data_IF_383390664786
#
_entry.id   IF_383390664786
#
_cell.length_a   1.000
_cell.length_b   1.000
_cell.length_c   1.000
_cell.angle_alpha   90.00
_cell.angle_beta   90.00
_cell.angle_gamma   90.00
#
_symmetry.space_group_name_H-M   'P 1'
#
loop_
_entity.id
_entity.type
_entity.pdbx_description
1 polymer ?
#
# COMPACT_ATOMS: atom_id res chain seq x y z
N UNK A 1 56.59 -31.78 -22.11
CA UNK A 1 55.80 -31.22 -20.35
C UNK A 1 55.07 -29.36 -20.54
N UNK A 2 53.96 -29.70 -20.56
CA UNK A 2 53.23 -28.38 -21.03
C UNK A 2 52.43 -28.04 -19.31
N UNK A 3 52.51 -27.36 -18.91
CA UNK A 3 51.93 -26.70 -17.39
C UNK A 3 50.42 -25.80 -17.95
N UNK A 4 49.96 -26.41 -17.57
CA UNK A 4 48.47 -25.57 -17.32
C UNK A 4 48.67 -24.83 -16.36
N UNK A 5 48.26 -23.64 -16.68
CA UNK A 5 48.30 -22.16 -15.26
C UNK A 5 46.94 -22.03 -14.88
N UNK A 6 46.04 -22.69 -13.88
CA UNK A 6 44.90 -22.70 -13.82
C UNK A 6 44.86 -21.25 -12.60
N UNK A 7 43.57 -20.09 -13.55
CA UNK A 7 43.34 -18.96 -12.95
C UNK A 7 42.37 -19.16 -11.77
N UNK A 8 42.74 -19.11 -10.43
CA UNK A 8 41.32 -18.60 -9.78
C UNK A 8 40.85 -17.63 -10.10
N UNK A 9 39.75 -17.09 -10.13
CA UNK A 9 38.63 -16.09 -10.17
C UNK A 9 38.42 -16.19 -8.85
N UNK A 10 38.90 -15.07 -8.19
CA UNK A 10 38.41 -14.28 -7.02
C UNK A 10 37.00 -13.58 -7.12
N UNK A 11 35.93 -14.18 -7.31
CA UNK A 11 34.53 -13.53 -6.62
C UNK A 11 34.83 -12.82 -5.70
N UNK A 12 34.84 -11.34 -5.85
CA UNK A 12 34.67 -10.59 -4.40
C UNK A 12 32.95 -10.49 -4.23
N UNK A 13 32.66 -11.57 -3.16
CA UNK A 13 31.88 -10.99 -2.30
C UNK A 13 31.72 -9.47 -1.60
N UNK A 14 30.98 -8.71 -2.64
CA UNK A 14 30.94 -7.69 -1.81
C UNK A 14 29.94 -7.42 -0.34
N UNK A 15 30.50 -7.07 0.80
CA UNK A 15 29.93 -6.73 1.87
C UNK A 15 28.50 -6.50 1.43
N UNK A 16 27.52 -6.88 2.27
CA UNK A 16 26.29 -6.55 2.62
C UNK A 16 26.17 -5.15 2.93
N UNK A 17 25.21 -4.49 2.09
CA UNK A 17 24.93 -3.01 2.75
C UNK A 17 24.37 -3.23 3.69
N UNK A 18 24.49 -2.09 5.05
CA UNK A 18 24.00 -2.45 6.20
C UNK A 18 22.58 -1.79 5.94
N UNK A 19 21.57 -2.15 6.81
CA UNK A 19 20.09 -1.64 6.30
C UNK A 19 20.37 -0.71 7.00
N UNK A 20 19.44 0.47 6.53
CA UNK A 20 19.89 1.61 7.61
C UNK A 20 18.85 1.31 8.61
N UNK A 21 19.25 2.28 9.85
CA UNK A 21 18.56 2.74 10.86
C UNK A 21 17.03 2.82 10.52
N UNK A 22 15.82 2.03 11.01
CA UNK A 22 14.59 2.60 11.09
C UNK A 22 13.97 4.38 11.25
N UNK A 23 14.41 5.00 9.93
CA UNK A 23 14.35 6.36 10.14
C UNK A 23 12.63 6.37 9.56
N UNK A 24 12.32 7.77 10.68
CA UNK A 24 10.77 7.90 10.68
C UNK A 24 10.29 8.21 9.20
N UNK A 25 9.05 7.32 9.23
CA UNK A 25 8.77 7.37 7.37
C UNK A 25 7.68 8.13 6.89
N UNK A 26 8.30 8.65 5.85
CA UNK A 26 7.14 9.87 4.68
C UNK A 26 6.73 9.38 3.63
N UNK A 27 5.89 8.68 3.42
CA UNK A 27 5.78 7.79 2.50
C UNK A 27 4.38 8.41 1.84
N UNK A 28 4.61 8.08 0.15
CA UNK A 28 3.68 8.27 -0.54
C UNK A 28 3.37 6.75 -1.56
N UNK A 29 1.89 6.13 -1.28
CA UNK A 29 1.56 5.26 -2.20
C UNK A 29 1.23 5.52 -3.47
N UNK A 30 1.57 4.46 -4.08
CA UNK A 30 1.25 4.34 -5.58
C UNK A 30 0.51 3.32 -6.31
N UNK A 31 -0.37 3.66 -7.28
CA UNK A 31 -0.66 2.26 -7.96
C UNK A 31 0.11 1.76 -8.97
N UNK A 32 0.84 1.24 -9.33
CA UNK A 32 1.38 0.42 -10.34
C UNK A 32 0.45 -0.45 -11.62
N UNK A 33 -0.23 -1.53 -10.31
CA UNK A 33 -1.47 -2.34 -10.35
C UNK A 33 -2.97 -1.59 -10.28
N UNK A 34 -4.17 -1.51 -11.27
CA UNK A 34 -5.47 -0.63 -10.35
C UNK A 34 -6.76 -1.35 -11.23
N UNK A 35 -6.41 -2.36 -10.96
CA UNK A 35 -7.61 -3.79 -10.94
C UNK A 35 -7.81 -4.40 -9.97
N UNK A 36 -8.32 -2.82 -8.61
CA UNK A 36 -8.42 -3.78 -7.15
C UNK A 36 -9.97 -3.75 -6.93
N UNK A 37 -10.64 -2.64 -7.81
CA UNK A 37 -12.05 -2.16 -7.38
C UNK A 37 -13.17 -2.68 -8.14
N UNK A 38 -13.58 -2.32 -9.73
CA UNK A 38 -14.46 -2.66 -10.42
C UNK A 38 -14.38 -3.15 -11.07
N UNK A 39 -14.96 -4.95 -11.34
CA UNK A 39 -15.21 -5.65 -12.32
C UNK A 39 -16.45 -5.20 -13.30
N UNK A 40 -17.46 -4.92 -12.87
CA UNK A 40 -18.60 -4.29 -13.27
C UNK A 40 -18.41 -2.73 -13.67
N UNK A 41 -18.03 -2.58 -14.84
CA UNK A 41 -18.05 -1.38 -14.86
C UNK A 41 -19.22 0.06 -14.03
N UNK A 42 -18.45 0.83 -13.51
CA UNK A 42 -18.94 1.98 -12.58
C UNK A 42 -18.33 3.04 -13.22
N UNK A 43 -19.31 4.69 -13.01
CA UNK A 43 -18.94 5.92 -13.32
C UNK A 43 -18.54 6.66 -11.82
N UNK A 44 -16.98 6.84 -11.58
CA UNK A 44 -17.10 7.33 -10.29
C UNK A 44 -16.98 9.02 -10.46
N UNK A 45 -17.63 9.46 -9.26
CA UNK A 45 -17.53 10.91 -8.79
C UNK A 45 -16.77 10.86 -7.25
N UNK A 46 -15.95 12.67 -7.47
CA UNK A 46 -15.60 12.68 -6.41
C UNK A 46 -15.62 13.83 -5.57
N UNK A 47 -16.56 14.03 -4.55
CA UNK A 47 -16.71 15.05 -4.11
C UNK A 47 -15.72 16.16 -4.34
N UNK A 48 -16.05 17.22 -4.55
CA UNK A 48 -15.31 18.42 -4.49
C UNK A 48 -14.24 18.83 -5.65
N UNK A 49 -14.19 17.89 -6.78
CA UNK A 49 -13.86 18.31 -7.59
C UNK A 49 -14.22 18.55 -8.87
N UNK A 50 -14.14 19.74 -9.03
CA UNK A 50 -14.74 20.53 -10.26
C UNK A 50 -13.74 21.36 -11.03
N UNK A 51 -12.86 20.66 -11.23
CA UNK A 51 -12.16 20.72 -12.23
C UNK A 51 -12.58 19.47 -13.46
N UNK A 52 -13.54 19.89 -14.51
CA UNK A 52 -14.19 18.83 -15.14
C UNK A 52 -13.04 17.95 -16.05
N UNK A 53 -11.67 18.52 -16.46
CA UNK A 53 -10.84 17.59 -17.01
C UNK A 53 -10.45 16.33 -16.26
N UNK A 54 -10.52 16.55 -14.86
CA UNK A 54 -9.89 15.86 -13.68
C UNK A 54 -11.41 15.06 -13.23
N UNK A 55 -12.44 15.55 -13.25
CA UNK A 55 -13.51 15.02 -12.95
C UNK A 55 -14.03 14.05 -13.97
N UNK A 56 -13.95 14.38 -15.73
CA UNK A 56 -13.62 13.54 -16.48
C UNK A 56 -12.81 12.07 -16.22
N UNK A 57 -11.64 12.40 -15.96
CA UNK A 57 -10.42 11.01 -16.16
C UNK A 57 -10.66 10.05 -15.00
N UNK A 58 -11.50 11.00 -13.74
CA UNK A 58 -11.90 9.65 -12.89
C UNK A 58 -13.32 9.06 -12.88
N UNK A 59 -13.53 9.27 -13.35
CA UNK A 59 -15.27 8.64 -14.30
C UNK A 59 -15.03 6.78 -14.19
N UNK A 60 -14.01 6.96 -15.10
CA UNK A 60 -13.65 4.91 -15.24
C UNK A 60 -12.52 4.77 -14.64
N UNK A 61 -11.93 5.50 -13.47
CA UNK A 61 -10.28 5.33 -12.78
C UNK A 61 -10.54 3.96 -12.54
N UNK A 62 -11.85 3.02 -11.44
CA UNK A 62 -11.31 2.29 -10.46
C UNK A 62 -12.04 0.98 -11.38
N UNK A 63 -12.15 1.02 -12.58
CA UNK A 63 -12.72 0.05 -13.72
C UNK A 63 -11.46 -0.82 -14.06
N UNK A 64 -11.82 -1.94 -14.06
CA UNK A 64 -10.68 -3.14 -14.08
C UNK A 64 -10.60 -2.70 -15.74
N UNK A 65 -8.93 -3.21 -16.02
CA UNK A 65 -8.50 -3.27 -17.53
C UNK A 65 -7.87 -4.03 -18.21
N UNK A 66 -7.62 -4.36 -19.21
CA UNK A 66 -6.51 -5.21 -19.66
C UNK A 66 -4.92 -4.91 -20.05
N UNK A 67 -5.26 -4.18 -19.69
CA UNK A 67 -3.96 -3.23 -19.06
C UNK A 67 -3.10 -2.34 -18.36
N UNK A 68 -2.01 -2.22 -18.50
CA UNK A 68 -1.12 -1.31 -17.52
C UNK A 68 -1.48 0.13 -17.42
N UNK A 69 -2.12 1.04 -16.68
CA UNK A 69 -2.57 2.55 -16.97
C UNK A 69 -1.16 3.13 -15.78
N UNK A 70 0.04 2.94 -16.13
CA UNK A 70 0.55 3.89 -15.30
C UNK A 70 2.10 4.18 -16.68
N UNK A 71 1.80 5.45 -16.54
CA UNK A 71 3.16 6.39 -17.51
C UNK A 71 4.04 6.61 -16.82
N UNK A 72 5.20 5.58 -17.03
CA UNK A 72 6.96 6.02 -16.85
C UNK A 72 7.40 7.55 -16.67
N UNK A 73 6.85 7.88 -17.80
CA UNK A 73 7.45 9.40 -18.07
C UNK A 73 6.68 10.34 -16.69
N UNK A 74 5.47 9.83 -16.18
CA UNK A 74 5.01 11.05 -15.83
C UNK A 74 5.88 10.99 -13.92
N UNK A 75 5.68 9.26 -13.95
CA UNK A 75 6.30 8.18 -12.74
C UNK A 75 7.70 9.18 -12.47
N UNK A 76 8.37 9.39 -13.68
CA UNK A 76 9.92 10.40 -13.18
C UNK A 76 9.87 11.53 -12.75
N UNK A 77 9.07 12.06 -13.16
CA UNK A 77 8.74 13.45 -12.22
C UNK A 77 8.21 13.49 -11.60
N UNK A 78 7.20 12.70 -11.05
CA UNK A 78 6.58 12.75 -9.62
C UNK A 78 7.72 12.40 -8.41
N UNK A 79 8.28 10.97 -9.29
CA UNK A 79 9.46 10.21 -8.08
C UNK A 79 10.60 11.62 -7.72
N UNK A 80 10.90 12.34 -8.82
CA UNK A 80 12.00 13.38 -8.66
C UNK A 80 11.49 14.60 -7.34
N UNK A 81 9.77 15.04 -7.63
CA UNK A 81 8.97 15.62 -6.71
C UNK A 81 8.94 15.06 -5.04
N UNK A 82 8.91 13.81 -4.94
CA UNK A 82 8.82 13.22 -4.02
C UNK A 82 10.32 13.13 -3.29
N UNK A 83 11.64 13.24 -3.95
CA UNK A 83 12.89 13.55 -3.18
C UNK A 83 12.92 14.54 -2.72
N UNK A 84 12.46 15.56 -3.81
CA UNK A 84 12.61 16.86 -3.12
C UNK A 84 11.98 17.44 -2.26
N UNK A 85 10.98 16.96 -2.14
CA UNK A 85 9.69 17.07 -0.78
C UNK A 85 10.61 16.11 0.65
N UNK A 86 11.70 15.15 0.36
CA UNK A 86 11.69 14.38 1.58
C UNK A 86 10.55 13.31 1.86
N UNK A 87 10.01 13.01 0.70
CA UNK A 87 9.47 11.40 0.87
C UNK A 87 10.66 10.52 0.94
N UNK A 88 10.69 9.42 1.73
CA UNK A 88 11.76 8.74 2.22
C UNK A 88 11.03 7.21 1.64
N UNK A 89 9.78 7.00 1.53
CA UNK A 89 9.45 5.63 1.77
C UNK A 89 8.37 5.62 0.49
N UNK A 90 7.94 4.37 -0.79
CA UNK A 90 7.35 4.26 -1.33
C UNK A 90 6.58 3.02 -1.29
N UNK A 91 5.66 3.10 -1.16
CA UNK A 91 4.32 2.07 -1.23
C UNK A 91 3.73 1.78 -2.17
N UNK A 92 3.92 0.62 -3.18
CA UNK A 92 4.24 0.38 -4.63
C UNK A 92 2.89 -0.53 -4.50
N UNK A 93 1.88 -0.53 -5.13
CA UNK A 93 0.98 -1.36 -5.54
C UNK A 93 0.58 -2.24 -6.47
N UNK A 94 0.94 -3.34 -6.36
CA UNK A 94 1.47 -4.11 -7.70
C UNK A 94 -0.07 -4.70 -7.96
N UNK A 95 -0.73 -5.80 -7.45
CA UNK A 95 -1.75 -6.06 -8.59
C UNK A 95 -1.55 -6.70 -9.48
N UNK A 96 -2.43 -6.95 -10.86
CA UNK A 96 -2.01 -7.36 -12.27
C UNK A 96 -0.49 -6.79 -12.50
N UNK A 97 -0.49 -5.66 -12.26
CA UNK A 97 0.49 -5.04 -12.97
C UNK A 97 2.14 -5.75 -13.15
N UNK A 98 2.05 -6.79 -12.40
CA UNK A 98 3.63 -7.43 -11.99
C UNK A 98 3.01 -8.64 -13.17
N UNK A 99 3.98 -9.41 -13.71
CA UNK A 99 4.12 -10.92 -14.33
C UNK A 99 5.03 -11.80 -13.12
N UNK A 100 3.81 -12.56 -12.04
CA UNK A 100 4.61 -13.22 -11.04
C UNK A 100 4.78 -14.46 -11.38
N UNK A 101 6.36 -14.81 -11.31
CA UNK A 101 6.62 -16.18 -11.58
C UNK A 101 6.18 -17.18 -11.78
N UNK A 102 5.47 -17.32 -10.19
CA UNK A 102 4.61 -18.56 -9.83
C UNK A 102 3.26 -18.56 -10.31
N UNK A 103 2.48 -17.11 -10.84
CA UNK A 103 0.96 -16.35 -11.47
C UNK A 103 1.22 -15.92 -12.53
N UNK A 104 1.80 -15.86 -13.24
CA UNK A 104 1.93 -15.23 -14.89
C UNK A 104 0.37 -14.87 -15.30
N UNK A 105 -0.37 -15.90 -15.22
CA UNK A 105 -2.05 -15.65 -15.81
C UNK A 105 -2.67 -14.73 -14.62
N UNK A 106 -2.12 -14.11 -13.80
CA UNK A 106 -2.54 -12.83 -13.44
C UNK A 106 -2.35 -11.54 -14.15
N UNK A 107 -0.99 -11.45 -15.28
CA UNK A 107 -0.53 -10.27 -15.54
C UNK A 107 -1.52 -9.66 -17.06
N UNK A 108 -1.64 -8.61 -16.75
CA UNK A 108 -2.40 -7.91 -17.91
C UNK A 108 -1.32 -7.62 -19.11
N UNK A 109 -1.58 -6.91 -19.98
CA UNK A 109 -1.02 -6.28 -21.15
C UNK A 109 -0.26 -5.19 -20.74
N UNK A 110 1.14 -4.95 -20.77
CA UNK A 110 1.88 -4.35 -20.23
C UNK A 110 3.04 -4.46 -19.04
N UNK A 111 1.88 -5.39 -18.12
CA UNK A 111 2.59 -5.87 -16.71
C UNK A 111 4.18 -5.95 -16.69
N UNK A 112 5.06 -5.45 -15.65
CA UNK A 112 6.19 -5.22 -15.78
C UNK A 112 6.91 -6.79 -15.60
N UNK A 113 7.85 -7.23 -16.09
CA UNK A 113 8.51 -7.99 -15.62
C UNK A 113 9.38 -8.11 -14.51
N UNK A 114 10.10 -9.40 -13.60
CA UNK A 114 10.51 -8.73 -12.36
C UNK A 114 11.68 -8.11 -12.65
N UNK A 115 12.67 -8.38 -13.60
CA UNK A 115 13.70 -7.49 -13.54
C UNK A 115 13.45 -6.10 -13.86
N UNK A 116 12.38 -5.79 -14.89
CA UNK A 116 12.14 -4.13 -15.00
C UNK A 116 11.54 -3.81 -13.38
N UNK A 117 11.02 -4.40 -12.69
CA UNK A 117 10.62 -4.02 -11.29
C UNK A 117 11.59 -4.22 -10.23
N UNK A 118 12.89 -5.16 -10.53
CA UNK A 118 14.04 -5.40 -9.76
C UNK A 118 14.57 -3.68 -10.34
N UNK A 119 14.71 -3.20 -11.63
CA UNK A 119 15.37 -2.37 -11.77
C UNK A 119 14.68 -0.82 -11.42
N UNK A 120 13.97 -1.10 -11.28
CA UNK A 120 12.85 0.24 -10.54
C UNK A 120 13.32 0.58 -9.16
N UNK A 121 13.22 -0.70 -8.51
CA UNK A 121 13.52 -0.83 -7.18
C UNK A 121 15.04 -0.64 -6.65
N UNK A 122 15.57 -0.86 -7.83
CA UNK A 122 17.23 -0.39 -7.58
C UNK A 122 17.09 1.38 -7.61
N UNK A 123 16.90 1.58 -8.93
CA UNK A 123 16.50 3.34 -9.32
C UNK A 123 16.16 3.85 -7.78
N UNK A 124 14.80 3.78 -7.63
CA UNK A 124 14.26 4.26 -6.22
C UNK A 124 15.45 4.19 -4.97
N UNK A 125 16.07 2.95 -4.60
CA UNK A 125 16.63 3.36 -3.77
C UNK A 125 18.22 3.75 -3.84
N UNK A 126 18.77 4.18 -5.20
CA UNK A 126 19.80 5.18 -5.57
C UNK A 126 18.82 6.61 -5.37
N UNK A 127 17.64 7.12 -5.40
CA UNK A 127 16.94 8.10 -5.19
C UNK A 127 17.11 8.25 -3.91
N UNK A 128 17.35 7.22 -2.81
CA UNK A 128 17.15 7.35 -1.01
C UNK A 128 15.57 6.85 -0.94
N UNK A 129 15.12 6.43 -1.38
CA UNK A 129 13.69 6.20 -1.09
C UNK A 129 13.62 4.42 -0.88
N UNK A 130 13.14 4.40 0.53
CA UNK A 130 12.39 2.93 0.53
C UNK A 130 11.37 2.19 -0.10
N UNK A 131 11.61 1.30 -1.10
CA UNK A 131 10.32 0.42 -1.85
C UNK A 131 9.46 -0.31 -1.01
N UNK A 132 8.34 -0.35 -0.71
CA UNK A 132 7.58 -1.21 -0.02
C UNK A 132 6.28 -1.96 -0.65
N UNK A 133 6.70 -3.09 -0.83
CA UNK A 133 5.43 -3.78 -1.71
C UNK A 133 4.03 -4.29 -0.71
N UNK A 134 2.94 -4.10 -1.84
CA UNK A 134 1.62 -3.66 -1.26
C UNK A 134 0.72 -4.72 -2.64
N UNK A 135 0.06 -5.52 -1.96
CA UNK A 135 -0.63 -6.65 -2.61
C UNK A 135 -2.02 -6.43 -1.35
N UNK A 136 -2.82 -5.85 -1.92
CA UNK A 136 -4.39 -5.65 -1.50
C UNK A 136 -5.31 -7.25 -1.73
N UNK A 137 -5.15 -7.35 -0.35
CA UNK A 137 -5.80 -8.83 -0.22
C UNK A 137 -7.20 -8.76 0.05
N UNK A 138 -7.96 -7.50 0.71
CA UNK A 138 -9.37 -7.46 0.98
C UNK A 138 -10.21 -7.85 -0.34
N UNK A 139 -11.24 -8.39 0.21
CA UNK A 139 -12.58 -9.10 -0.73
C UNK A 139 -12.71 -7.78 -1.57
N UNK A 140 -12.89 -6.93 -1.01
CA UNK A 140 -13.71 -5.12 -1.89
C UNK A 140 -12.34 -4.70 -2.63
N UNK A 141 -11.40 -5.27 -2.79
CA UNK A 141 -10.02 -4.65 -3.21
C UNK A 141 -9.50 -5.76 -4.37
N UNK A 142 -9.84 -6.84 -4.09
CA UNK A 142 -8.75 -8.37 -5.10
C UNK A 142 -9.21 -8.52 -6.43
N UNK A 143 -10.03 -7.71 -7.01
CA UNK A 143 -10.20 -8.08 -8.51
C UNK A 143 -9.21 -8.78 -9.55
N UNK A 144 -7.93 -8.08 -9.29
CA UNK A 144 -6.65 -8.23 -9.62
C UNK A 144 -6.35 -9.97 -9.74
N UNK A 145 -6.88 -10.48 -8.68
CA UNK A 145 -6.68 -11.93 -8.65
C UNK A 145 -7.24 -12.46 -9.82
N UNK A 146 -8.46 -12.24 -10.45
CA UNK A 146 -8.99 -12.95 -11.57
C UNK A 146 -10.08 -13.80 -10.87
N UNK A 147 -9.46 -15.19 -11.37
CA UNK A 147 -10.47 -16.28 -10.96
C UNK A 147 -10.57 -16.67 -9.11
N UNK A 148 -9.14 -16.27 -8.92
CA UNK A 148 -8.82 -16.50 -7.38
C UNK A 148 -9.92 -15.75 -6.31
N UNK A 149 -9.86 -14.72 -6.85
CA UNK A 149 -10.76 -13.71 -5.83
C UNK A 149 -12.03 -14.26 -5.30
N UNK A 150 -12.62 -15.17 -6.16
CA UNK A 150 -13.81 -16.18 -5.57
C UNK A 150 -13.19 -17.36 -4.83
N UNK A 151 -11.75 -17.88 -4.99
CA UNK A 151 -11.80 -18.49 -4.14
C UNK A 151 -11.60 -18.36 -2.53
N UNK A 152 -11.52 -17.07 -2.18
CA UNK A 152 -11.46 -16.99 -0.70
C UNK A 152 -11.71 -18.01 0.24
N UNK A 153 -10.74 -17.92 1.41
CA UNK A 153 -11.16 -18.92 2.16
C UNK A 153 -9.97 -20.45 1.93
N UNK A 154 -10.21 -20.92 0.72
CA UNK A 154 -10.34 -22.38 0.07
C UNK A 154 -8.32 -22.60 0.57
N UNK A 155 -8.15 -23.68 0.49
CA UNK A 155 -6.65 -24.51 0.22
C UNK A 155 -5.68 -24.01 -0.71
N UNK A 156 -6.59 -23.67 -1.84
CA UNK A 156 -6.25 -23.10 -3.55
C UNK A 156 -5.64 -21.51 -3.36
N UNK A 157 -6.83 -20.82 -2.68
CA UNK A 157 -6.64 -19.33 -2.38
C UNK A 157 -5.48 -19.04 -1.34
N UNK A 158 -5.05 -19.92 -0.25
CA UNK A 158 -3.89 -20.00 0.26
C UNK A 158 -2.34 -19.77 -0.36
N UNK A 159 -2.65 -21.15 -1.10
CA UNK A 159 -1.45 -21.73 -2.00
C UNK A 159 -1.36 -20.20 -2.68
N UNK A 160 -2.22 -20.26 -3.48
CA UNK A 160 -1.89 -18.82 -4.37
C UNK A 160 -1.52 -17.57 -3.50
N UNK A 161 -2.15 -17.25 -2.46
CA UNK A 161 -1.36 -15.48 -1.76
C UNK A 161 -0.27 -15.87 -1.52
N UNK A 162 0.33 -17.59 -0.93
CA UNK A 162 1.82 -17.71 0.00
C UNK A 162 2.62 -17.86 -1.35
N UNK A 163 2.71 -18.34 -2.24
CA UNK A 163 3.19 -18.05 -4.15
C UNK A 163 3.48 -16.93 -4.75
N UNK A 164 2.33 -15.92 -4.32
CA UNK A 164 2.57 -14.20 -4.55
C UNK A 164 3.65 -13.24 -3.68
N UNK A 165 3.07 -13.71 -2.33
CA UNK A 165 3.62 -13.00 -1.29
C UNK A 165 5.43 -13.45 -1.61
N UNK A 166 5.78 -14.84 -1.47
CA UNK A 166 7.09 -15.31 -1.73
C UNK A 166 7.88 -14.61 -2.99
N UNK A 167 7.05 -14.78 -4.41
CA UNK A 167 7.74 -14.06 -5.27
C UNK A 167 7.84 -12.38 -5.17
N UNK A 168 7.29 -11.82 -4.10
CA UNK A 168 6.71 -10.35 -4.21
C UNK A 168 8.30 -9.94 -3.30
N UNK A 169 8.13 -10.82 -1.81
CA UNK A 169 9.52 -10.86 -1.00
C UNK A 169 11.05 -11.30 -1.86
N UNK A 170 11.03 -11.75 -2.75
CA UNK A 170 12.32 -12.24 -3.32
C UNK A 170 12.60 -11.25 -4.66
N UNK A 171 11.15 -10.46 -5.42
CA UNK A 171 11.61 -9.42 -6.32
C UNK A 171 12.07 -7.74 -4.89
N UNK A 172 11.79 -7.73 -3.76
CA UNK A 172 11.79 -6.72 -3.49
C UNK A 172 13.34 -7.27 -2.59
N UNK A 173 13.86 -7.74 -3.04
CA UNK A 173 15.06 -8.49 -1.76
C UNK A 173 14.37 -8.36 -0.30
N UNK A 174 13.70 -9.03 0.01
CA UNK A 174 13.02 -9.26 1.65
C UNK A 174 12.70 -7.88 2.33
N UNK A 175 11.95 -6.98 2.04
CA UNK A 175 11.31 -5.94 2.08
C UNK A 175 11.22 -5.89 3.95
N UNK A 176 11.29 -4.75 4.81
CA UNK A 176 11.33 -4.69 5.52
C UNK A 176 9.67 -4.61 6.11
N UNK A 177 8.80 -4.02 5.17
CA UNK A 177 7.37 -4.18 5.47
C UNK A 177 6.64 -4.59 3.84
N UNK A 178 5.28 -5.40 4.24
CA UNK A 178 4.85 -5.99 3.42
C UNK A 178 3.14 -5.27 3.75
N UNK A 179 2.63 -4.61 2.94
CA UNK A 179 1.32 -4.11 2.79
C UNK A 179 0.27 -5.20 2.50
N UNK A 180 -0.42 -5.55 3.00
CA UNK A 180 -1.39 -6.42 3.06
C UNK A 180 -2.57 -6.06 2.84
N UNK A 181 -2.99 -4.37 2.67
CA UNK A 181 -4.34 -4.18 1.97
C UNK A 181 -5.44 -4.09 3.60
N UNK A 182 -6.12 -4.58 2.87
CA UNK A 182 -7.55 -5.44 4.57
C UNK A 182 -8.27 -4.63 4.51
N UNK A 183 -8.60 -3.59 3.92
CA UNK A 183 -9.36 -2.40 3.84
C UNK A 183 -11.12 -2.33 3.47
N UNK A 184 -11.82 -1.77 4.11
CA UNK A 184 -13.14 -1.42 3.59
C UNK A 184 -13.75 -3.26 3.09
N UNK A 185 -13.64 -4.09 3.58
CA UNK A 185 -14.49 -5.39 3.57
C UNK A 185 -15.73 -5.63 4.09
N UNK A 186 -16.72 -4.79 3.10
CA UNK A 186 -17.94 -4.70 3.60
C UNK A 186 -18.47 -5.00 2.15
N UNK A 187 -20.42 -5.32 2.14
CA UNK A 187 -21.15 -5.18 0.85
C UNK A 187 -21.14 -3.54 0.13
N UNK A 188 -21.00 -2.53 0.79
CA UNK A 188 -21.52 -1.32 0.57
C UNK A 188 -20.32 -0.84 -0.80
N UNK A 189 -19.21 -1.55 -0.58
CA UNK A 189 -17.68 -1.34 -1.29
C UNK A 189 -17.25 -2.43 -2.58
N UNK A 190 -18.59 -3.73 -2.37
CA UNK A 190 -18.06 -4.37 -3.52
C UNK A 190 -19.59 -4.46 -4.67
N UNK A 191 -20.25 -3.17 -4.56
CA UNK A 191 -21.32 -2.94 -5.85
C UNK A 191 -20.62 -2.77 -6.88
N UNK A 192 -19.45 -2.79 -7.61
CA UNK A 192 -18.43 -3.33 -8.65
C UNK A 192 -18.17 -4.89 -9.23
N UNK A 193 -18.33 -5.22 -8.16
CA UNK A 193 -18.05 -6.68 -8.71
C UNK A 193 -19.30 -7.65 -9.09
N UNK A 194 -18.77 -8.79 -9.76
CA UNK A 194 -19.76 -9.97 -9.99
C UNK A 194 -20.26 -10.26 -8.90
N UNK A 195 -19.35 -11.22 -7.80
CA UNK A 195 -19.58 -11.68 -6.72
C UNK A 195 -19.32 -11.09 -5.37
N UNK A 196 -20.03 -10.52 -4.35
CA UNK A 196 -19.80 -10.16 -3.60
C UNK A 196 -19.42 -11.30 -2.33
N UNK A 197 -18.58 -10.97 -1.77
CA UNK A 197 -17.73 -11.85 -0.57
C UNK A 197 -16.91 -11.14 0.75
N UNK A 198 -18.17 -11.45 1.93
CA UNK A 198 -17.66 -10.42 3.28
C UNK A 198 -17.36 -11.90 3.82
N UNK A 199 -15.65 -11.84 4.36
CA UNK A 199 -15.55 -12.56 5.20
C UNK A 199 -15.73 -12.58 6.78
N UNK A 200 -16.45 -12.88 7.51
CA UNK A 200 -16.43 -12.26 9.12
C UNK A 200 -16.32 -13.40 10.29
N UNK A 201 -15.94 -13.12 11.53
CA UNK A 201 -15.47 -13.64 12.29
C UNK A 201 -14.45 -14.48 12.26
N UNK A 202 -13.69 -16.08 12.72
CA UNK A 202 -12.69 -16.42 12.67
C UNK A 202 -12.76 -16.72 11.12
N UNK A 203 -13.63 -16.81 10.09
CA UNK A 203 -12.35 -17.06 8.51
C UNK A 203 -12.04 -15.95 8.55
N UNK A 204 -12.49 -14.64 8.95
CA UNK A 204 -11.17 -13.07 8.51
C UNK A 204 -10.02 -13.64 9.10
N UNK A 205 -10.25 -13.96 10.45
CA UNK A 205 -8.85 -13.82 11.63
C UNK A 205 -7.98 -14.79 10.61
N UNK A 206 -8.73 -16.07 10.36
CA UNK A 206 -7.84 -17.46 10.23
C UNK A 206 -6.79 -16.91 8.89
N UNK A 207 -7.58 -16.23 7.43
CA UNK A 207 -6.99 -15.60 6.75
C UNK A 207 -5.98 -14.59 7.05
N UNK A 208 -6.28 -13.58 7.88
CA UNK A 208 -5.17 -12.42 8.26
C UNK A 208 -4.24 -13.19 8.74
N UNK A 209 -4.24 -13.56 9.92
CA UNK A 209 -3.24 -14.47 10.25
C UNK A 209 -2.17 -15.24 9.66
N UNK A 210 -3.12 -15.82 8.88
CA UNK A 210 -2.02 -16.82 7.77
C UNK A 210 -1.33 -16.03 6.64
N UNK A 211 -1.71 -14.64 6.29
CA UNK A 211 -1.26 -13.59 5.28
C UNK A 211 -0.04 -13.25 5.92
N UNK A 212 -0.42 -12.81 7.51
CA UNK A 212 0.58 -12.05 8.58
C UNK A 212 1.77 -13.17 8.62
N UNK A 213 1.81 -14.44 8.90
CA UNK A 213 2.45 -15.49 8.87
C UNK A 213 3.08 -15.80 7.82
N UNK A 214 2.89 -15.33 6.50
CA UNK A 214 3.42 -16.00 5.25
C UNK A 214 4.63 -14.96 5.26
N UNK A 215 3.98 -13.46 5.80
CA UNK A 215 5.08 -12.32 5.20
C UNK A 215 5.89 -12.26 6.48
N UNK A 216 5.82 -12.39 7.73
CA UNK A 216 6.83 -12.53 8.77
C UNK A 216 7.87 -14.10 8.37
N UNK A 217 7.17 -14.80 8.02
CA UNK A 217 8.64 -16.22 7.34
C UNK A 217 8.94 -15.61 6.41
N UNK A 218 9.51 -14.49 5.59
CA UNK A 218 10.23 -13.67 4.95
C UNK A 218 10.80 -12.82 5.70
N UNK A 219 10.47 -12.70 6.63
CA UNK A 219 12.14 -11.36 7.77
C UNK A 219 11.12 -10.12 7.37
N UNK A 220 9.92 -10.03 6.56
CA UNK A 220 9.27 -8.44 6.21
C UNK A 220 8.44 -8.35 7.84
N UNK A 221 7.95 -7.32 7.75
CA UNK A 221 7.08 -7.03 8.96
C UNK A 221 5.55 -6.80 8.13
N UNK A 222 4.80 -7.18 8.57
CA UNK A 222 2.82 -7.17 7.84
C UNK A 222 2.76 -5.61 8.31
N UNK A 223 2.10 -5.30 7.34
CA UNK A 223 1.26 -3.77 7.34
C UNK A 223 -0.28 -3.85 7.11
N UNK A 224 -1.21 -3.44 7.24
CA UNK A 224 -2.36 -3.66 7.07
C UNK A 224 -3.43 -2.49 7.33
N UNK A 225 -4.29 -1.73 6.86
CA UNK A 225 -5.42 -0.39 6.84
C UNK A 225 -6.45 -1.51 8.26
N UNK A 226 -6.15 -0.36 9.04
CA UNK A 226 -6.79 -0.37 10.07
C UNK A 226 -8.19 -0.20 10.29
N UNK A 227 -9.19 -0.66 9.28
CA UNK A 227 -10.68 -1.01 9.08
C UNK A 227 -11.22 -1.63 10.23
N UNK A 228 -10.61 -2.70 10.82
CA UNK A 228 -11.53 -4.03 11.34
C UNK A 228 -12.07 -2.84 12.86
N UNK A 229 -11.37 -1.94 14.10
CA UNK A 229 -11.62 -1.29 14.64
C UNK A 229 -12.55 -0.58 14.38
N UNK A 230 -12.87 0.02 13.56
CA UNK A 230 -14.11 1.10 12.85
C UNK A 230 -15.40 0.54 13.42
N UNK A 231 -15.73 -1.06 13.55
CA UNK A 231 -16.93 -1.78 13.14
C UNK A 231 -17.40 -2.61 13.90
N UNK A 232 -15.82 -2.79 14.65
CA UNK A 232 -15.92 -4.44 15.88
C UNK A 232 -15.31 -3.74 17.04
N UNK A 233 -15.08 -4.30 18.28
CA UNK A 233 -14.75 -4.29 19.41
C UNK A 233 -13.28 -4.56 19.80
N UNK A 234 -12.77 -3.33 20.70
CA UNK A 234 -11.49 -3.70 20.06
C UNK A 234 -10.49 -4.58 21.13
N UNK A 235 -11.70 -5.83 22.50
CA UNK A 235 -11.01 -6.77 22.62
C UNK A 235 -10.81 -7.54 22.02
N UNK A 236 -11.55 -8.16 21.00
CA UNK A 236 -11.03 -9.27 20.13
C UNK A 236 -10.00 -8.80 19.26
N UNK A 237 -9.92 -7.71 18.40
CA UNK A 237 -8.19 -7.48 18.21
C UNK A 237 -6.96 -7.48 19.01
N UNK A 238 -7.38 -6.82 19.98
CA UNK A 238 -6.10 -6.94 21.10
C UNK A 238 -5.83 -8.67 21.30
N UNK A 239 -6.87 -9.48 21.42
CA UNK A 239 -6.80 -10.71 21.99
C UNK A 239 -5.89 -11.58 20.47
N UNK A 240 -6.51 -10.92 19.23
CA UNK A 240 -6.18 -12.08 17.92
C UNK A 240 -4.97 -10.85 17.03
N UNK A 241 -4.96 -9.99 17.04
CA UNK A 241 -4.00 -9.36 16.07
C UNK A 241 -2.33 -9.36 16.31
N UNK A 242 -1.49 -9.02 16.14
CA UNK A 242 0.00 -9.42 16.59
C UNK A 242 0.09 -8.12 16.51
N UNK A 243 1.28 -7.90 17.64
CA UNK A 243 1.75 -6.40 18.07
C UNK A 243 3.01 -6.13 17.10
N UNK A 244 3.39 -6.85 16.02
CA UNK A 244 3.99 -6.87 15.01
C UNK A 244 3.56 -6.20 13.73
N UNK A 245 2.26 -6.40 13.46
CA UNK A 245 1.26 -5.85 12.42
C UNK A 245 1.64 -3.97 12.50
N UNK A 246 1.90 -3.73 11.87
CA UNK A 246 1.80 -2.40 11.41
C UNK A 246 0.34 -1.68 11.42
N UNK A 247 0.05 -0.80 12.08
CA UNK A 247 -1.69 0.23 11.35
C UNK A 247 -1.53 0.78 10.60
N UNK A 248 -2.65 1.07 10.10
CA UNK A 248 -2.76 1.97 8.97
C UNK A 248 -4.11 2.86 9.45
N UNK A 249 -4.28 3.41 9.76
CA UNK A 249 -5.78 4.10 10.47
C UNK A 249 -5.33 5.49 9.38
N UNK A 250 -6.79 5.82 8.56
CA UNK A 250 -6.88 6.60 7.55
C UNK A 250 -7.94 7.57 7.67
N UNK A 251 -8.15 8.94 7.28
CA UNK A 251 -8.79 9.33 6.85
C UNK A 251 -8.65 11.11 6.39
N UNK A 252 -9.66 11.43 5.61
CA UNK A 252 -8.96 12.45 4.27
C UNK A 252 -10.20 13.24 4.47
N UNK A 253 -10.65 13.46 5.77
CA UNK A 253 -11.05 14.97 6.39
C UNK A 253 -10.65 15.73 7.47
N UNK A 254 -11.00 16.67 7.93
CA UNK A 254 -10.76 17.83 8.83
C UNK A 254 -11.41 17.44 10.33
N UNK A 255 -12.45 16.57 10.00
CA UNK A 255 -13.21 16.08 11.86
C UNK A 255 -12.78 14.94 11.95
N UNK A 256 -12.37 15.16 13.24
CA UNK A 256 -11.45 14.06 14.46
C UNK A 256 -12.16 14.22 15.71
N UNK A 257 -13.58 14.67 15.89
CA UNK A 257 -14.16 14.10 16.86
C UNK A 257 -14.92 12.54 16.96
N UNK A 258 -14.32 11.49 17.60
CA UNK A 258 -14.16 10.67 17.78
C UNK A 258 -15.54 10.17 18.25
N UNK A 259 -16.22 11.23 19.00
CA UNK A 259 -17.91 11.00 19.14
C UNK A 259 -18.77 11.02 17.39
N UNK A 260 -18.71 11.55 16.38
CA UNK A 260 -18.90 11.37 15.00
C UNK A 260 -18.42 10.88 14.47
N UNK A 261 -17.03 10.72 14.10
CA UNK A 261 -16.00 9.85 12.90
C UNK A 261 -15.85 8.42 13.44
N UNK A 262 -16.60 7.46 13.06
CA UNK A 262 -16.00 6.41 13.21
C UNK A 262 -14.40 5.75 12.77
N UNK A 263 -13.31 6.74 11.96
CA UNK A 263 -12.34 7.05 11.58
C UNK A 263 -11.42 7.68 13.12
N UNK A 264 -11.84 8.36 13.62
CA UNK A 264 -11.26 9.15 14.58
C UNK A 264 -11.53 8.18 16.00
N UNK A 265 -12.46 7.31 16.12
CA UNK A 265 -12.42 6.76 17.28
C UNK A 265 -11.79 5.58 16.90
N UNK A 266 -11.39 5.22 15.77
CA UNK A 266 -10.58 3.77 15.43
C UNK A 266 -9.40 4.13 16.04
N UNK A 267 -9.16 5.38 15.51
CA UNK A 267 -7.45 5.88 15.68
C UNK A 267 -7.37 6.02 17.25
N UNK A 268 -8.67 6.52 18.20
CA UNK A 268 -8.16 6.64 19.47
C UNK A 268 -7.98 5.33 20.15
N UNK A 269 -8.61 4.09 19.81
CA UNK A 269 -8.89 2.98 20.07
C UNK A 269 -7.19 2.38 19.98
N UNK A 270 -6.57 2.54 18.85
CA UNK A 270 -5.46 2.25 18.05
C UNK A 270 -4.36 2.51 19.29
N UNK A 271 -4.59 3.66 19.39
CA UNK A 271 -3.40 4.85 20.88
C UNK A 271 -3.60 3.82 21.72
N UNK A 272 -4.82 3.92 22.30
CA UNK A 272 -4.97 2.95 23.49
C UNK A 272 -4.52 1.68 23.84
N UNK A 273 -4.63 0.68 22.62
CA UNK A 273 -4.00 -0.37 22.19
C UNK A 273 -2.83 -0.27 22.05
N UNK A 274 -1.93 0.44 22.07
CA UNK A 274 -0.32 0.52 21.90
C UNK A 274 -0.24 -0.13 20.92
N UNK A 275 -0.88 0.24 19.51
CA UNK A 275 -0.27 -0.51 18.05
C UNK A 275 1.15 0.40 17.76
N UNK A 276 1.60 -0.17 17.03
CA UNK A 276 2.60 0.77 15.83
C UNK A 276 1.53 1.15 14.67
N UNK A 277 1.98 2.52 14.49
CA UNK A 277 0.78 3.08 13.04
C UNK A 277 1.87 3.82 12.31
N UNK A 278 1.41 3.91 10.99
CA UNK A 278 1.71 4.74 10.03
C UNK A 278 0.01 5.11 9.45
N UNK A 279 -0.53 6.94 10.31
CA UNK A 279 -1.30 6.92 9.62
C UNK A 279 -1.53 7.37 8.31
N UNK A 280 -2.40 7.57 7.55
CA UNK A 280 -2.66 8.04 5.95
C UNK A 280 -4.02 8.83 6.09
N UNK A 281 -3.32 9.69 4.80
CA UNK A 281 -4.10 10.82 4.55
C UNK A 281 -4.42 10.51 3.04
N UNK A 282 -5.31 11.52 2.40
CA UNK A 282 -5.54 11.55 1.05
C UNK A 282 -5.66 12.93 0.17
N UNK A 283 -5.59 13.78 -0.77
CA UNK A 283 -6.01 14.82 -1.48
C UNK A 283 -7.17 14.04 -2.50
N UNK A 284 -7.22 12.96 -2.38
CA UNK A 284 -8.52 12.75 -3.29
C UNK A 284 -9.67 13.58 -3.28
N UNK A 285 -10.12 13.52 -2.66
CA UNK A 285 -11.26 14.54 -1.96
C UNK A 285 -10.93 16.19 -2.23
N UNK A 286 -10.13 16.59 -2.87
CA UNK A 286 -9.88 18.20 -2.51
C UNK A 286 -10.06 18.61 -1.08
N UNK A 287 -9.17 17.92 0.02
CA UNK A 287 -9.41 18.19 1.24
C UNK A 287 -7.95 19.32 1.68
N UNK A 288 -7.84 20.37 1.16
CA UNK A 288 -6.46 20.85 1.67
C UNK A 288 -6.08 20.89 2.77
N UNK A 289 -5.07 20.53 3.49
CA UNK A 289 -4.62 20.29 5.03
C UNK A 289 -5.20 18.98 5.53
N UNK A 290 -6.04 17.96 5.09
CA UNK A 290 -6.20 16.98 5.72
C UNK A 290 -5.31 15.87 6.39
N UNK A 291 -3.91 15.72 5.89
CA UNK A 291 -2.95 14.75 6.16
C UNK A 291 -2.20 16.20 7.52
N UNK A 292 -1.94 17.43 7.17
CA UNK A 292 -1.73 18.26 8.74
C UNK A 292 -2.82 17.65 9.34
N UNK A 293 -4.09 17.56 9.51
CA UNK A 293 -5.01 17.65 10.74
C UNK A 293 -5.16 16.33 10.74
N UNK A 294 -4.41 14.86 10.20
CA UNK A 294 -4.14 13.31 10.77
C UNK A 294 -2.80 13.60 11.76
N UNK A 295 -1.58 14.79 11.46
CA UNK A 295 -0.01 14.29 11.85
C UNK A 295 -0.96 15.04 13.53
N UNK A 296 -1.51 16.29 13.33
CA UNK A 296 -2.33 16.94 14.72
C UNK A 296 -2.60 16.09 15.19
N UNK A 297 -3.60 15.56 15.11
CA UNK A 297 -4.30 14.47 15.77
C UNK A 297 -3.70 14.17 16.66
N UNK A 298 -2.81 13.25 15.45
CA UNK A 298 -2.04 11.63 16.27
C UNK A 298 -0.70 12.07 16.94
N UNK A 299 -0.45 13.71 17.40
CA UNK A 299 -0.01 14.09 17.86
C UNK A 299 -0.18 14.43 19.13
N UNK A 300 -1.65 14.54 19.81
CA UNK A 300 -2.47 14.71 20.62
C UNK A 300 -3.20 13.53 21.47
N UNK A 301 -2.90 12.39 20.80
CA UNK A 301 -4.01 10.88 20.61
C UNK A 301 -2.81 10.25 21.04
N UNK A 302 -1.38 10.02 19.75
CA UNK A 302 -0.58 8.61 19.95
C UNK A 302 0.40 8.83 20.99
N UNK A 303 0.90 7.79 21.44
CA UNK A 303 2.60 7.97 22.08
C UNK A 303 3.77 8.10 20.86
N UNK A 304 4.42 8.94 20.89
CA UNK A 304 5.37 9.13 19.90
C UNK A 304 6.14 7.86 20.02
N UNK A 305 6.28 7.61 20.46
CA UNK A 305 7.45 5.89 20.30
C UNK A 305 6.04 4.69 19.14
N UNK A 306 5.17 4.59 18.93
CA UNK A 306 4.91 4.20 18.50
C UNK A 306 3.96 5.00 16.88
N UNK A 307 3.95 5.81 16.70
CA UNK A 307 3.94 6.05 15.53
C UNK A 307 5.45 5.99 14.57
N UNK A 308 5.22 5.29 13.40
CA UNK A 308 6.70 4.88 12.63
C UNK A 308 6.87 6.27 11.74
N UNK A 309 5.79 6.77 11.79
CA UNK A 309 5.75 7.66 10.51
C UNK A 309 3.75 8.30 9.63
N UNK A 310 4.06 8.72 8.50
CA UNK A 310 3.22 9.08 8.31
C UNK A 310 3.17 9.05 6.50
N UNK A 311 1.73 8.16 5.73
CA UNK A 311 1.63 8.34 4.68
C UNK A 311 0.40 8.79 4.11
N UNK A 312 0.63 9.42 2.36
CA UNK A 312 -0.32 10.15 1.39
C UNK A 312 -0.14 8.91 0.86
N UNK A 313 -1.85 9.03 0.03
CA UNK A 313 -2.54 8.05 -0.75
C UNK A 313 -3.55 8.72 -1.78
N UNK A 314 -2.73 9.13 -2.54
CA UNK A 314 -3.82 10.33 -3.62
C UNK A 314 -4.48 8.99 -4.63
N UNK A 315 -4.86 8.01 -4.26
CA UNK A 315 -5.80 7.09 -5.34
C UNK A 315 -6.18 7.49 -6.41
N UNK A 316 -5.40 7.50 -7.66
CA UNK A 316 -4.90 8.11 -8.89
C UNK A 316 -3.99 7.24 -9.69
N UNK A 317 -4.25 6.60 -11.18
CA UNK A 317 -3.26 6.58 -12.17
C UNK A 317 -1.92 7.80 -12.12
N UNK A 318 -1.10 6.99 -12.13
CA UNK A 318 0.03 7.58 -12.96
C UNK A 318 -0.09 8.16 -14.40
N UNK A 319 -0.96 9.02 -14.66
CA UNK A 319 -1.22 9.99 -15.57
C UNK A 319 -0.84 11.55 -15.95
N UNK A 320 -0.83 12.03 -16.75
CA UNK A 320 -0.72 13.47 -16.75
C UNK A 320 -1.58 14.57 -16.68
N UNK A 321 -2.86 13.64 -16.48
CA UNK A 321 -3.79 14.51 -16.22
C UNK A 321 -3.73 14.59 -14.77
N UNK A 322 -3.36 14.10 -13.94
CA UNK A 322 -3.61 13.81 -12.58
C UNK A 322 -2.09 14.12 -11.71
N UNK A 323 -0.90 14.57 -12.50
CA UNK A 323 0.75 15.23 -12.76
C UNK A 323 0.49 16.22 -10.83
N UNK A 324 -0.62 17.38 -11.38
CA UNK A 324 -0.55 18.18 -10.31
C UNK A 324 -0.58 17.77 -8.91
N UNK A 325 -2.22 16.84 -9.19
CA UNK A 325 -2.37 16.18 -8.10
C UNK A 325 -1.31 15.18 -7.21
N UNK A 326 -0.34 14.81 -7.75
CA UNK A 326 0.52 13.95 -7.29
C UNK A 326 1.81 15.04 -6.54
N UNK A 327 2.06 15.51 -6.98
CA UNK A 327 2.62 17.40 -6.95
C UNK A 327 2.22 17.82 -5.68
N UNK A 328 0.93 18.26 -5.34
CA UNK A 328 0.32 18.45 -4.27
C UNK A 328 0.46 17.68 -2.83
N UNK A 329 0.35 16.16 -3.40
CA UNK A 329 0.21 15.11 -2.23
C UNK A 329 1.80 15.17 -1.92
N UNK A 330 2.85 15.24 -2.17
CA UNK A 330 3.83 15.85 -1.95
C UNK A 330 4.05 16.76 -1.38
N UNK A 331 3.68 18.00 -1.50
CA UNK A 331 3.64 19.38 -1.04
C UNK A 331 2.91 19.10 0.48
N UNK A 332 1.56 18.53 0.57
CA UNK A 332 1.03 18.13 1.96
C UNK A 332 1.44 17.50 2.95
N UNK A 333 2.37 16.79 2.11
CA UNK A 333 2.99 15.76 2.78
C UNK A 333 4.37 16.36 3.57
N UNK A 334 5.28 17.19 3.00
CA UNK A 334 6.16 18.11 3.49
C UNK A 334 5.53 19.24 4.42
N UNK A 335 4.16 20.37 4.25
CA UNK A 335 3.93 20.84 4.82
C UNK A 335 3.32 19.84 6.55
N UNK A 336 3.21 18.54 6.40
CA UNK A 336 2.86 18.02 7.69
C UNK A 336 4.11 17.72 8.80
N UNK A 337 4.79 17.29 7.54
CA UNK A 337 6.35 17.05 8.43
C UNK A 337 6.60 17.90 9.18
N UNK A 338 6.78 19.36 9.12
CA UNK A 338 7.08 20.72 9.76
C UNK A 338 5.96 20.51 10.88
N UNK A 339 4.77 20.17 10.81
CA UNK A 339 3.43 19.91 12.02
C UNK A 339 4.02 18.78 12.96
N UNK A 340 4.39 17.91 12.51
CA UNK A 340 4.78 16.91 13.34
C UNK A 340 6.20 17.18 14.43
N UNK A 341 7.35 18.03 13.63
CA UNK A 341 9.00 18.38 14.21
C UNK A 341 8.46 20.11 15.10
N UNK A 342 7.12 20.08 14.75
CA UNK A 342 6.95 21.69 15.72
C UNK A 342 6.49 21.27 17.09
#
# INVERSE_FOLDING_TARGET
MAGAAAFAGCASVSAPVPKPEPAFVWSELIHLGMNQWHEIPMKQKWPNVTDPVIAKAIEDEYNAADHVRFDESVWDRVSRKFKDTGVNQIVIDLGEAVRYPSHPELAVKGSWSPDKLRGELRRLRLMGFEPIPKLNLSTSHDIWLKDYHRMVSTPKYYQVVKNLIRDVCEIFDNPRYFHLGLDEEVVEFQKGQKLVLVRKGDLWWNDVLFFVREVESHGARAWVWSDYLRRHEPEEFLRRMPKSVVQSPWWYSGNFDPRKSLPAKAMVRLAELGYDVVPCSSNCYSHPGAMESVVEFCRKTFDPAHVLGFQMAPWLEMKSVFEKRWFESADQLAASRLKWQA
#
